data_IF_616982602737
#
_entry.id   IF_616982602737
#
_cell.length_a   1.000
_cell.length_b   1.000
_cell.length_c   1.000
_cell.angle_alpha   90.00
_cell.angle_beta   90.00
_cell.angle_gamma   90.00
#
_symmetry.space_group_name_H-M   'P 1'
#
loop_
_entity.id
_entity.type
_entity.pdbx_description
1 polymer ?
#
# COMPACT_ATOMS: atom_id res chain seq x y z
N UNK A 1 -4.51 14.33 -0.83
CA UNK A 1 -4.00 15.45 -1.34
C UNK A 1 -2.76 15.14 -0.12
N UNK A 2 -1.19 14.98 -0.36
CA UNK A 2 -0.54 14.97 0.69
C UNK A 2 0.21 16.10 1.04
N UNK A 3 0.28 16.23 2.73
CA UNK A 3 0.97 17.61 2.63
C UNK A 3 2.24 17.11 3.49
N UNK A 4 3.14 17.68 3.17
CA UNK A 4 4.73 17.35 3.62
C UNK A 4 5.33 18.31 4.24
N UNK A 5 5.37 18.29 5.81
CA UNK A 5 6.27 19.47 6.40
C UNK A 5 7.49 18.53 7.45
N UNK A 6 8.59 19.31 7.49
CA UNK A 6 9.74 18.69 8.74
C UNK A 6 8.95 18.42 10.15
N UNK A 7 9.46 17.41 10.60
CA UNK A 7 8.99 17.00 11.76
C UNK A 7 10.07 17.71 12.93
N UNK A 8 9.21 18.16 13.78
CA UNK A 8 9.61 18.94 15.01
C UNK A 8 10.85 18.78 15.62
N UNK A 9 11.52 17.86 15.24
CA UNK A 9 12.97 17.54 15.53
C UNK A 9 13.65 16.56 14.45
N UNK A 10 14.31 17.21 13.31
CA UNK A 10 15.28 16.03 12.97
C UNK A 10 16.83 16.32 13.18
N UNK A 11 17.36 15.56 13.68
CA UNK A 11 18.87 15.30 13.81
C UNK A 11 19.33 14.09 12.97
N UNK A 12 20.79 14.14 12.61
CA UNK A 12 21.22 13.43 12.28
C UNK A 12 20.90 11.55 12.05
N UNK A 13 20.15 11.60 12.93
CA UNK A 13 19.85 10.04 13.15
C UNK A 13 18.31 9.66 12.67
N UNK A 14 17.73 10.64 12.56
CA UNK A 14 16.20 10.51 12.40
C UNK A 14 15.36 11.31 11.05
N UNK A 15 16.84 11.41 9.83
CA UNK A 15 15.99 12.04 8.89
C UNK A 15 15.49 11.49 8.04
N UNK A 16 14.57 10.50 8.37
CA UNK A 16 13.37 9.17 8.04
C UNK A 16 12.22 8.71 8.97
N UNK A 17 11.02 9.34 8.13
CA UNK A 17 9.93 8.87 8.86
C UNK A 17 9.21 8.13 7.54
N UNK A 18 8.15 6.81 7.99
CA UNK A 18 6.99 6.48 7.63
C UNK A 18 5.81 6.98 8.22
N UNK A 19 5.05 7.17 7.13
CA UNK A 19 3.49 6.90 7.51
C UNK A 19 2.76 6.43 6.47
N UNK A 20 1.73 5.51 6.92
CA UNK A 20 0.87 4.32 6.23
C UNK A 20 -0.15 4.84 6.09
N UNK A 21 -1.19 4.94 4.88
CA UNK A 21 -2.44 4.80 4.66
C UNK A 21 -2.99 3.62 5.02
N UNK A 22 -4.14 3.16 5.39
CA UNK A 22 -4.47 1.93 5.13
C UNK A 22 -6.12 1.52 4.60
N UNK A 23 -5.93 0.60 4.06
CA UNK A 23 -7.40 0.19 3.85
C UNK A 23 -7.70 0.27 2.38
N UNK A 24 -7.46 1.03 1.54
CA UNK A 24 -7.53 1.43 0.59
C UNK A 24 -8.06 0.18 -0.38
N UNK A 25 -9.29 0.56 -1.23
CA UNK A 25 -9.95 -0.40 -2.16
C UNK A 25 -9.00 -0.92 -3.54
N UNK A 26 -8.34 -2.04 -3.67
CA UNK A 26 -7.45 -2.67 -4.34
C UNK A 26 -8.62 -2.42 -5.96
N UNK A 27 -7.62 -1.32 -6.57
CA UNK A 27 -7.88 -1.36 -7.67
C UNK A 27 -8.02 -2.10 -8.77
N UNK A 28 -7.40 -3.74 -8.56
CA UNK A 28 -7.40 -4.70 -9.72
C UNK A 28 -8.07 -5.54 -9.49
N UNK A 29 -8.93 -6.18 -8.17
CA UNK A 29 -9.60 -6.92 -7.93
C UNK A 29 -10.78 -6.03 -7.41
N UNK A 30 -11.09 -4.76 -7.70
CA UNK A 30 -12.25 -4.09 -7.15
C UNK A 30 -12.78 -4.04 -5.96
N UNK A 31 -11.72 -4.26 -5.08
CA UNK A 31 -12.00 -4.21 -3.03
C UNK A 31 -12.48 -6.42 -3.69
N UNK A 32 -12.35 -7.01 -4.42
CA UNK A 32 -13.41 -8.74 -4.09
C UNK A 32 -12.28 -9.68 -3.40
N UNK A 33 -10.79 -9.19 -4.07
CA UNK A 33 -9.82 -9.95 -3.13
C UNK A 33 -9.68 -11.20 -3.85
N UNK A 34 -10.39 -11.90 -5.16
CA UNK A 34 -10.34 -12.35 -6.23
C UNK A 34 -10.58 -12.39 -7.21
N UNK A 35 -10.69 -13.26 -8.52
CA UNK A 35 -10.58 -13.35 -9.47
C UNK A 35 -11.32 -14.94 -9.58
N UNK A 36 -12.49 -15.07 -10.22
CA UNK A 36 -12.76 -15.94 -10.72
C UNK A 36 -11.81 -17.05 -11.71
N UNK A 37 -11.73 -17.94 -11.63
CA UNK A 37 -10.68 -19.16 -12.39
C UNK A 37 -11.72 -20.52 -12.68
N UNK A 38 -11.06 -21.71 -13.79
CA UNK A 38 -11.76 -22.77 -13.63
C UNK A 38 -10.66 -24.19 -13.47
N UNK A 39 -10.77 -24.60 -12.43
CA UNK A 39 -10.25 -25.81 -12.31
C UNK A 39 -11.16 -27.20 -12.37
N UNK A 40 -10.04 -28.05 -12.96
CA UNK A 40 -10.77 -29.44 -13.25
C UNK A 40 -12.62 -29.04 -13.64
N UNK A 41 -12.80 -28.27 -14.28
CA UNK A 41 -14.36 -28.19 -14.20
C UNK A 41 -15.22 -27.60 -13.26
N UNK A 42 -14.24 -27.53 -12.13
CA UNK A 42 -14.72 -26.37 -11.00
C UNK A 42 -14.94 -24.90 -11.05
N UNK A 43 -15.19 -24.19 -10.68
CA UNK A 43 -15.30 -22.89 -10.22
C UNK A 43 -14.21 -22.27 -9.43
N UNK A 44 -13.46 -22.09 -9.33
CA UNK A 44 -12.09 -21.38 -8.45
C UNK A 44 -12.00 -20.49 -8.26
N UNK A 45 -11.67 -19.77 -6.71
CA UNK A 45 -11.45 -18.32 -6.51
C UNK A 45 -10.04 -18.37 -6.39
N UNK A 46 -9.23 -17.63 -7.02
CA UNK A 46 -8.04 -17.44 -7.42
C UNK A 46 -7.75 -15.83 -7.02
N UNK A 47 -7.14 -16.20 -5.91
CA UNK A 47 -6.48 -14.80 -5.08
C UNK A 47 -5.49 -13.79 -5.74
N UNK A 48 -6.42 -12.68 -5.97
CA UNK A 48 -6.24 -11.25 -6.01
C UNK A 48 -4.08 -11.14 -6.19
N UNK A 49 -3.28 -10.75 -7.23
CA UNK A 49 -2.01 -11.36 -6.72
C UNK A 49 -1.76 -9.90 -6.65
N UNK A 50 -1.91 -9.31 -6.47
CA UNK A 50 -1.94 -7.37 -6.16
C UNK A 50 -2.29 -7.33 -4.78
N UNK A 51 -3.43 -7.80 -4.22
CA UNK A 51 -3.78 -7.35 -3.00
C UNK A 51 -4.27 -8.71 -1.87
N UNK A 52 -3.23 -9.57 -2.26
CA UNK A 52 -3.35 -11.09 -2.02
C UNK A 52 -4.77 -11.25 -1.07
N UNK A 53 -5.89 -11.58 -1.83
CA UNK A 53 -6.85 -12.24 -1.35
C UNK A 53 -7.58 -10.92 -0.33
N UNK A 54 -7.15 -9.98 0.06
CA UNK A 54 -7.35 -9.37 1.55
C UNK A 54 -8.84 -8.19 0.55
N UNK A 55 -8.78 -7.63 -1.00
CA UNK A 55 -9.50 -6.94 -1.38
C UNK A 55 -8.82 -4.99 -1.04
N UNK A 56 -7.64 -5.23 -0.10
CA UNK A 56 -7.59 -3.77 0.29
C UNK A 56 -5.93 -3.89 -0.08
N UNK A 57 -5.40 -2.38 0.09
CA UNK A 57 -3.94 -1.81 -0.40
C UNK A 57 -3.37 -1.09 0.93
N UNK A 58 -2.70 -0.72 1.87
CA UNK A 58 -1.83 -0.24 2.33
C UNK A 58 -0.95 0.69 1.84
N UNK A 59 -1.18 1.84 1.78
CA UNK A 59 0.08 2.84 1.09
C UNK A 59 0.80 2.71 2.18
N UNK A 60 2.40 2.31 2.21
CA UNK A 60 3.68 2.73 2.69
C UNK A 60 3.61 4.40 2.02
N UNK A 61 4.43 5.31 2.89
CA UNK A 61 4.96 6.54 2.59
C UNK A 61 6.45 6.40 3.17
N UNK A 62 7.51 6.67 2.65
CA UNK A 62 8.71 6.87 3.52
C UNK A 62 9.51 8.41 2.63
N UNK A 63 9.29 9.42 3.42
CA UNK A 63 9.91 10.53 3.45
C UNK A 63 11.29 10.59 4.39
N UNK A 64 12.02 10.90 2.86
CA UNK A 64 13.94 11.03 3.66
C UNK A 64 14.26 12.50 3.54
N UNK A 65 14.66 13.18 4.58
CA UNK A 65 14.82 14.56 4.61
C UNK A 65 16.12 15.35 4.45
N UNK A 66 17.11 15.50 3.27
CA UNK A 66 18.34 15.99 2.63
C UNK A 66 18.23 17.80 2.66
N UNK A 67 19.24 18.10 3.39
CA UNK A 67 19.84 19.51 3.37
C UNK A 67 19.81 20.24 1.72
N UNK A 68 18.74 21.35 1.71
CA UNK A 68 18.75 21.67 0.36
C UNK A 68 19.90 22.63 0.30
N UNK A 69 20.60 22.52 -1.66
CA UNK A 69 21.33 23.64 -2.06
C UNK A 69 21.33 24.55 -2.14
#
# INVERSE_FOLDING_TARGET
MILISPPMFIGEGNRKESVSSKGHRCSYCHGNGFFWGEEQRERVKIDCPVCKGSGKLDAVITIEWEPAK
#
